data_IF_742360130990
#
_entry.id   IF_742360130990
#
_cell.length_a   1.000
_cell.length_b   1.000
_cell.length_c   1.000
_cell.angle_alpha   90.00
_cell.angle_beta   90.00
_cell.angle_gamma   90.00
#
_symmetry.space_group_name_H-M   'P 1'
#
loop_
_entity.id
_entity.type
_entity.pdbx_description
1 polymer ?
#
# COMPACT_ATOMS: atom_id res chain seq x y z
N UNK A 1 3.39 -10.67 23.29
CA UNK A 1 3.34 -9.39 22.13
C UNK A 1 2.32 -8.07 22.19
N UNK A 2 3.30 -7.31 21.64
CA UNK A 2 2.99 -5.73 21.80
C UNK A 2 1.80 -4.90 20.90
N UNK A 3 0.85 -4.46 21.29
CA UNK A 3 0.49 -3.41 21.07
C UNK A 3 1.00 -1.82 20.49
N UNK A 4 1.29 -1.77 19.28
CA UNK A 4 1.87 -0.15 19.53
C UNK A 4 0.74 0.76 18.39
N UNK A 5 1.39 1.76 18.65
CA UNK A 5 0.71 3.05 17.96
C UNK A 5 1.60 3.74 16.73
N UNK A 6 0.80 3.59 15.33
CA UNK A 6 1.90 4.01 14.42
C UNK A 6 2.29 5.15 13.97
N UNK A 7 3.08 5.65 14.23
CA UNK A 7 3.97 6.67 14.65
C UNK A 7 5.20 6.42 13.20
N UNK A 8 5.71 5.44 13.15
CA UNK A 8 6.77 5.40 12.30
C UNK A 8 7.00 4.52 11.33
N UNK A 9 5.94 4.72 10.97
CA UNK A 9 5.77 3.64 9.33
C UNK A 9 6.60 4.26 8.27
N UNK A 10 7.65 3.11 7.82
CA UNK A 10 8.27 3.65 6.51
C UNK A 10 7.96 2.75 5.35
N UNK A 11 7.75 3.60 4.37
CA UNK A 11 7.34 3.76 3.16
C UNK A 11 8.13 3.95 2.01
N UNK A 12 8.78 2.98 1.20
CA UNK A 12 9.49 3.64 0.25
C UNK A 12 8.82 3.12 -1.03
N UNK A 13 9.00 3.65 -1.86
CA UNK A 13 8.20 3.93 -3.77
C UNK A 13 9.59 3.69 -4.65
N UNK A 14 9.60 2.82 -5.14
CA UNK A 14 11.16 2.29 -6.24
C UNK A 14 12.63 3.03 -5.83
N UNK A 15 12.34 2.65 -4.55
CA UNK A 15 14.03 3.25 -3.59
C UNK A 15 13.74 4.20 -3.15
N UNK A 16 13.19 5.08 -3.05
CA UNK A 16 12.83 6.51 -2.79
C UNK A 16 11.96 6.66 -1.27
N UNK A 17 12.49 6.97 0.11
CA UNK A 17 11.46 7.16 1.23
C UNK A 17 10.63 7.94 1.32
N UNK A 18 9.57 8.13 1.02
CA UNK A 18 8.07 9.09 1.07
C UNK A 18 7.58 9.10 2.90
N UNK A 19 8.49 8.50 4.07
CA UNK A 19 8.01 8.31 5.17
C UNK A 19 7.31 9.65 5.35
N UNK A 20 8.23 10.56 5.74
CA UNK A 20 7.98 12.07 5.87
C UNK A 20 6.74 12.70 5.12
N UNK A 21 6.26 12.19 4.39
CA UNK A 21 5.10 12.99 3.37
C UNK A 21 4.20 12.11 3.34
N UNK A 22 3.89 11.21 4.16
CA UNK A 22 2.83 9.96 3.98
C UNK A 22 2.05 10.13 5.38
N UNK A 23 1.18 10.35 5.65
CA UNK A 23 0.27 10.71 6.74
C UNK A 23 -0.89 9.48 6.89
N UNK A 24 -0.58 8.31 5.87
CA UNK A 24 -1.71 7.18 6.21
C UNK A 24 -1.51 6.11 5.37
N UNK A 25 -1.39 5.37 5.47
CA UNK A 25 -1.01 4.09 4.84
C UNK A 25 -1.83 2.62 4.87
N UNK A 26 -2.43 2.08 4.00
CA UNK A 26 -3.67 0.91 3.99
C UNK A 26 -3.05 -0.12 2.57
N UNK A 27 -2.75 -1.41 3.42
CA UNK A 27 -2.40 -2.24 2.80
C UNK A 27 -3.72 -3.61 3.28
N UNK A 28 -3.95 -3.93 2.16
CA UNK A 28 -5.39 -4.26 1.80
C UNK A 28 -5.10 -5.91 0.99
N UNK A 29 -5.03 -6.73 1.54
CA UNK A 29 -5.06 -8.13 0.64
C UNK A 29 -6.26 -9.40 0.96
N UNK A 30 -6.58 -9.33 0.13
CA UNK A 30 -8.02 -10.36 -0.04
C UNK A 30 -7.69 -11.52 -0.86
N UNK A 31 -8.24 -12.36 -0.62
CA UNK A 31 -8.37 -13.73 -1.48
C UNK A 31 -10.13 -13.85 -2.01
N UNK A 32 -10.15 -14.42 -3.06
CA UNK A 32 -11.51 -14.56 -3.44
C UNK A 32 -11.77 -16.12 -3.16
N UNK A 33 -13.32 -15.80 -2.86
CA UNK A 33 -14.42 -16.71 -1.95
C UNK A 33 -15.03 -17.28 -3.03
N UNK A 34 -14.86 -18.76 -3.49
CA UNK A 34 -15.17 -19.63 -4.49
C UNK A 34 -16.30 -20.73 -3.49
N UNK A 35 -17.88 -20.78 -3.28
CA UNK A 35 -18.45 -21.59 -3.23
C UNK A 35 -18.18 -23.22 -3.67
N UNK A 36 -18.65 -24.13 -2.99
CA UNK A 36 -18.25 -25.33 -3.66
C UNK A 36 -19.69 -26.04 -3.01
N UNK A 37 -20.24 -25.85 -2.22
CA UNK A 37 -21.59 -26.38 -2.13
C UNK A 37 -22.17 -27.05 -2.83
N UNK A 38 -23.03 -28.58 -2.42
CA UNK A 38 -22.93 -29.26 -3.45
C UNK A 38 -24.74 -29.75 -2.80
N UNK A 39 -25.75 -30.24 -3.30
CA UNK A 39 -26.81 -31.28 -3.13
C UNK A 39 -26.17 -32.13 -1.92
N UNK A 40 -27.11 -32.08 -0.66
CA UNK A 40 -27.18 -33.04 0.08
C UNK A 40 -26.29 -32.47 1.37
N UNK A 41 -25.91 -31.09 1.19
CA UNK A 41 -25.01 -30.35 2.20
C UNK A 41 -25.84 -29.54 2.71
N UNK A 42 -26.01 -29.58 4.08
CA UNK A 42 -26.62 -28.74 5.38
C UNK A 42 -26.11 -27.35 5.72
N UNK A 43 -24.60 -27.51 5.36
CA UNK A 43 -24.02 -26.15 5.23
C UNK A 43 -22.77 -26.04 4.34
N UNK A 44 -22.63 -24.82 3.65
CA UNK A 44 -22.09 -24.19 2.51
C UNK A 44 -20.77 -24.39 2.92
N UNK A 45 -19.87 -24.39 1.70
CA UNK A 45 -18.84 -24.75 1.87
C UNK A 45 -17.77 -24.23 0.80
N UNK A 46 -17.03 -23.68 1.01
CA UNK A 46 -15.85 -22.53 0.32
C UNK A 46 -14.53 -22.86 0.24
N UNK A 47 -14.18 -22.41 -1.26
CA UNK A 47 -12.43 -22.59 -1.12
C UNK A 47 -12.05 -21.43 -1.45
N UNK A 48 -10.85 -21.21 -0.84
CA UNK A 48 -10.01 -19.77 -1.46
C UNK A 48 -9.79 -20.07 -2.69
N UNK A 49 -9.66 -19.01 -3.92
CA UNK A 49 -9.23 -18.55 -5.26
C UNK A 49 -8.48 -17.35 -5.26
N UNK A 50 -8.24 -16.63 -6.12
CA UNK A 50 -7.00 -15.73 -6.45
C UNK A 50 -7.08 -14.09 -5.39
N UNK A 51 -6.23 -14.33 -5.50
CA UNK A 51 -6.03 -13.11 -4.41
C UNK A 51 -5.41 -11.64 -4.82
N UNK A 52 -5.99 -10.88 -4.21
CA UNK A 52 -5.69 -9.72 -4.61
C UNK A 52 -5.18 -8.70 -3.95
N UNK A 53 -4.70 -7.59 -4.07
CA UNK A 53 -4.20 -6.73 -3.05
C UNK A 53 -4.13 -5.01 -3.73
N UNK A 54 -4.86 -4.25 -2.38
CA UNK A 54 -4.07 -2.82 -2.86
C UNK A 54 -3.87 -1.94 -2.10
N UNK A 55 -3.25 -0.74 -2.08
CA UNK A 55 -2.30 -0.19 -1.24
C UNK A 55 -3.01 1.48 -1.45
N UNK A 56 -3.89 2.18 0.05
CA UNK A 56 -3.87 3.34 -0.16
C UNK A 56 -2.88 4.52 0.66
N UNK A 57 -2.35 5.12 -0.10
CA UNK A 57 -1.32 6.23 0.55
C UNK A 57 -1.86 7.76 0.84
N UNK A 58 -2.16 8.03 1.45
CA UNK A 58 -2.24 10.05 1.65
C UNK A 58 -0.86 10.36 1.73
N UNK A 59 -1.10 11.67 1.08
CA UNK A 59 0.07 12.59 0.77
C UNK A 59 0.07 13.43 1.39
N UNK A 60 1.41 14.39 1.88
CA UNK A 60 1.36 15.58 1.89
C UNK A 60 1.92 15.79 0.47
N UNK A 61 1.27 17.07 -0.53
CA UNK A 61 1.72 17.88 -1.47
C UNK A 61 2.95 18.39 -1.20
N UNK A 62 4.04 17.82 -2.18
CA UNK A 62 5.01 18.40 -2.14
C UNK A 62 5.60 18.32 -3.69
N UNK A 63 5.82 19.56 -3.80
CA UNK A 63 6.47 19.95 -5.63
C UNK A 63 7.73 20.15 -5.43
N UNK A 64 8.77 19.93 -5.10
CA UNK A 64 10.13 20.31 -4.70
C UNK A 64 11.36 19.00 -5.41
N UNK A 65 12.00 19.56 -5.74
CA UNK A 65 12.99 18.19 -6.37
C UNK A 65 13.02 16.60 -5.92
N UNK A 66 12.81 15.80 -6.40
CA UNK A 66 13.09 14.27 -5.64
C UNK A 66 11.94 14.13 -4.12
N UNK A 67 10.40 14.79 -4.37
CA UNK A 67 9.37 14.74 -3.70
C UNK A 67 8.44 14.25 -4.74
N UNK A 68 7.23 14.49 -3.97
CA UNK A 68 5.80 13.33 -3.92
C UNK A 68 5.44 14.15 -5.70
N UNK A 69 5.98 14.76 -6.08
CA UNK A 69 5.35 15.01 -7.55
C UNK A 69 5.92 14.95 -8.75
N UNK A 70 7.29 14.80 -7.68
CA UNK A 70 8.49 14.49 -9.08
C UNK A 70 9.10 13.21 -9.97
N UNK A 71 8.48 12.48 -8.68
CA UNK A 71 8.27 11.61 -8.46
C UNK A 71 7.46 10.45 -9.35
N UNK A 72 6.09 10.91 -8.38
CA UNK A 72 4.90 10.06 -8.86
C UNK A 72 4.27 10.36 -10.28
N UNK A 73 4.92 11.98 -10.83
CA UNK A 73 3.98 11.93 -11.96
C UNK A 73 4.48 11.15 -13.28
N UNK A 74 5.96 10.90 -13.34
CA UNK A 74 6.78 10.19 -14.40
C UNK A 74 6.14 8.51 -13.99
N UNK A 75 5.70 8.16 -12.75
CA UNK A 75 5.61 6.87 -12.63
C UNK A 75 3.39 6.86 -13.08
N UNK A 76 3.11 7.80 -13.87
CA UNK A 76 1.65 7.40 -13.70
C UNK A 76 1.28 6.28 -15.15
N UNK A 77 0.80 5.25 -14.92
CA UNK A 77 0.67 4.49 -16.18
C UNK A 77 1.55 3.50 -16.38
N UNK A 78 2.40 3.12 -14.59
CA UNK A 78 3.85 2.40 -14.85
C UNK A 78 3.76 1.22 -13.47
N UNK A 79 4.56 0.46 -13.49
CA UNK A 79 4.54 0.02 -12.28
C UNK A 79 5.38 0.35 -11.35
N UNK A 80 5.65 0.61 -9.88
CA UNK A 80 6.53 0.84 -8.93
C UNK A 80 6.32 -0.19 -7.94
N UNK A 81 7.39 -0.41 -7.12
CA UNK A 81 7.34 -1.38 -6.14
C UNK A 81 7.53 -0.28 -4.73
N UNK A 82 6.34 -1.00 -3.93
CA UNK A 82 6.14 0.26 -2.49
C UNK A 82 6.57 -1.24 -1.75
N UNK A 83 6.88 -0.33 -0.99
CA UNK A 83 8.07 -1.44 0.35
C UNK A 83 7.30 -0.64 1.74
N UNK A 84 6.68 -1.54 2.47
CA UNK A 84 6.02 -1.01 3.65
C UNK A 84 6.49 -1.61 5.03
N UNK A 85 7.19 -0.92 6.08
CA UNK A 85 7.94 -1.33 7.26
C UNK A 85 7.33 -0.68 8.16
N UNK A 86 6.61 -1.57 9.28
CA UNK A 86 6.12 -0.83 10.39
C UNK A 86 6.86 0.03 11.45
N UNK A 87 7.74 -0.18 11.35
CA UNK A 87 9.37 0.92 11.90
C UNK A 87 10.09 0.82 11.16
N UNK A 88 10.72 1.99 11.09
CA UNK A 88 11.89 2.24 10.23
C UNK A 88 13.19 2.19 11.02
N UNK A 89 13.08 0.65 11.90
CA UNK A 89 14.50 -0.05 12.43
C UNK A 89 14.45 -1.49 11.60
N UNK A 90 15.58 -2.13 11.53
CA UNK A 90 15.77 -3.22 10.69
C UNK A 90 14.89 -4.04 10.86
N UNK A 91 14.72 -4.95 9.91
CA UNK A 91 13.89 -5.58 8.90
C UNK A 91 13.82 -7.45 10.22
N UNK A 92 12.92 -7.68 11.17
CA UNK A 92 13.32 -8.60 11.97
C UNK A 92 11.64 -9.55 11.75
N UNK A 93 11.24 -10.66 12.64
CA UNK A 93 10.28 -11.26 12.81
C UNK A 93 8.99 -10.74 13.83
N UNK A 94 9.55 -9.53 13.97
CA UNK A 94 8.43 -8.55 14.39
C UNK A 94 8.67 -7.39 13.98
N UNK A 95 9.31 -6.68 13.06
CA UNK A 95 9.49 -5.75 11.82
C UNK A 95 9.39 -6.02 10.81
N UNK A 96 8.47 -6.91 10.41
CA UNK A 96 8.67 -7.27 8.85
C UNK A 96 8.10 -6.37 8.06
N UNK A 97 8.84 -6.54 6.58
CA UNK A 97 8.47 -5.63 5.22
C UNK A 97 7.33 -6.38 4.53
N UNK A 98 6.69 -5.45 4.22
CA UNK A 98 5.95 -6.27 2.97
C UNK A 98 6.00 -5.47 1.46
N UNK A 99 6.28 -6.07 0.63
CA UNK A 99 6.75 -5.41 -0.99
C UNK A 99 5.40 -5.73 -1.89
N UNK A 100 5.03 -4.78 -2.37
CA UNK A 100 4.18 -5.46 -3.48
C UNK A 100 4.81 -4.49 -4.75
N UNK A 101 4.55 -4.82 -5.86
CA UNK A 101 4.23 -4.14 -6.99
C UNK A 101 2.89 -3.71 -7.36
N UNK A 102 2.99 -2.50 -7.44
CA UNK A 102 1.11 -1.57 -7.49
C UNK A 102 2.04 -0.63 -9.47
N UNK A 103 0.26 -1.29 -9.93
CA UNK A 103 0.36 -0.03 -10.95
C UNK A 103 -0.32 1.14 -10.64
N UNK A 104 0.84 1.85 -10.82
CA UNK A 104 0.40 3.29 -10.29
C UNK A 104 -0.65 3.92 -11.80
N UNK A 105 -2.02 4.18 -11.41
CA UNK A 105 -3.00 4.02 -12.24
C UNK A 105 -3.95 5.74 -11.86
N UNK A 106 -3.48 6.35 -10.74
CA UNK A 106 -4.12 7.25 -10.16
C UNK A 106 -2.90 7.99 -9.73
N UNK A 107 -3.23 9.69 -9.73
CA UNK A 107 -2.71 10.66 -9.12
C UNK A 107 -3.09 11.95 -9.36
N UNK A 108 -3.48 12.20 -8.27
CA UNK A 108 -4.13 13.66 -7.29
C UNK A 108 -2.95 14.68 -7.27
N UNK A 109 -2.75 15.76 -8.25
CA UNK A 109 -1.70 16.15 -7.71
C UNK A 109 -1.91 17.65 -7.10
N UNK A 110 -3.54 18.06 -7.21
CA UNK A 110 -4.35 18.62 -6.72
C UNK A 110 -5.55 18.68 -6.01
N UNK A 111 -5.68 18.59 -4.90
CA UNK A 111 -6.80 17.78 -4.08
C UNK A 111 -7.07 18.59 -3.07
N UNK A 112 -7.16 20.06 -2.84
CA UNK A 112 -6.76 20.80 -1.56
C UNK A 112 -8.38 22.06 -1.91
N UNK A 113 -8.55 22.28 -0.97
CA UNK A 113 -9.08 23.82 -0.65
C UNK A 113 -8.27 25.32 -0.25
N UNK A 114 -9.21 26.26 -0.52
CA UNK A 114 -8.48 27.31 0.45
C UNK A 114 -8.24 27.29 1.64
N UNK A 115 -6.82 27.23 2.15
CA UNK A 115 -6.51 27.21 3.64
C UNK A 115 -6.62 25.92 4.24
N UNK A 116 -6.23 24.82 3.18
CA UNK A 116 -5.68 23.53 4.09
C UNK A 116 -4.75 23.11 3.47
N UNK A 117 -4.02 22.46 4.66
CA UNK A 117 -2.52 21.58 3.81
C UNK A 117 -3.02 20.65 2.30
N UNK A 118 -2.03 20.80 1.50
CA UNK A 118 -1.86 20.68 0.36
C UNK A 118 -1.52 18.56 0.54
N UNK A 119 -2.79 18.16 0.21
CA UNK A 119 -2.83 16.12 0.58
C UNK A 119 -3.27 16.00 -0.71
N UNK A 120 -3.19 14.47 -0.94
CA UNK A 120 -3.91 13.70 -2.15
C UNK A 120 -3.45 12.42 -1.42
N UNK A 121 -4.52 11.99 -1.88
CA UNK A 121 -4.97 10.24 -1.90
C UNK A 121 -4.95 9.42 -3.35
N UNK A 122 -4.09 8.08 -2.41
CA UNK A 122 -3.70 7.16 -4.53
C UNK A 122 -4.34 5.87 -3.86
N UNK A 123 -4.79 5.12 -4.51
CA UNK A 123 -5.12 3.83 -4.22
C UNK A 123 -4.81 3.07 -5.52
N UNK A 124 -3.91 2.35 -5.23
CA UNK A 124 -3.11 1.42 -6.05
C UNK A 124 -3.59 -0.02 -6.20
N UNK A 125 -4.32 -0.83 -7.31
CA UNK A 125 -3.68 -2.10 -7.29
C UNK A 125 -2.78 -2.88 -7.53
N UNK A 126 -2.08 -4.01 -6.75
CA UNK A 126 -1.20 -4.45 -6.97
C UNK A 126 -1.13 -5.16 -8.26
N UNK A 127 -0.14 -5.63 -8.99
CA UNK A 127 -0.01 -6.33 -9.79
C UNK A 127 1.32 -7.88 -9.08
N UNK A 128 0.83 -8.75 -9.02
CA UNK A 128 1.84 -9.98 -8.58
C UNK A 128 1.48 -10.32 -7.50
N UNK A 129 2.40 -11.03 -6.66
CA UNK A 129 2.55 -11.63 -5.06
C UNK A 129 2.94 -10.17 -4.16
N UNK A 130 2.09 -10.19 -3.07
CA UNK A 130 2.68 -9.00 -2.11
C UNK A 130 3.55 -10.16 -1.21
N UNK A 131 4.94 -9.93 -1.13
CA UNK A 131 5.99 -10.37 -0.26
C UNK A 131 6.05 -9.83 0.96
N UNK A 132 5.75 -11.02 1.92
CA UNK A 132 6.41 -10.60 3.36
C UNK A 132 7.87 -10.92 3.60
N UNK A 133 8.47 -10.46 4.22
CA UNK A 133 9.86 -10.87 4.62
C UNK A 133 9.97 -10.14 6.33
N UNK A 134 10.87 -11.23 6.89
CA UNK A 134 11.23 -10.94 8.54
C UNK A 134 12.74 -10.96 8.12
N UNK A 135 13.29 -10.44 7.51
CA UNK A 135 14.57 -10.47 7.37
C UNK A 135 14.94 -10.14 5.98
#
# INVERSE_FOLDING_TARGET
MSKFVAIDYKVTINGTDFSSSINSVDLSIESADVETTAFGSTFTTRVGGLKSASITLDFHQDFGSSSVDSVLFPLLNSLATVVLVPTSGTVSATNPSYTAVCLVNQYQPFASAVGDLATLSVTWPTSGTVVRATA
#
